data_IF_861402980335
#
_entry.id   IF_861402980335
#
_cell.length_a   1.000
_cell.length_b   1.000
_cell.length_c   1.000
_cell.angle_alpha   90.00
_cell.angle_beta   90.00
_cell.angle_gamma   90.00
#
_symmetry.space_group_name_H-M   'P 1'
#
loop_
_entity.id
_entity.type
_entity.pdbx_description
1 polymer ?
#
# COMPACT_ATOMS: atom_id res chain seq x y z
N UNK A 1 -40.82 -41.04 22.20
CA UNK A 1 -39.99 -41.75 21.41
C UNK A 1 -39.56 -40.39 20.23
N UNK A 2 -38.29 -40.60 19.42
CA UNK A 2 -37.84 -39.70 18.70
C UNK A 2 -37.81 -37.72 19.27
N UNK A 3 -36.39 -37.90 20.31
CA UNK A 3 -35.73 -36.78 20.40
C UNK A 3 -34.27 -37.28 20.67
N UNK A 4 -33.07 -37.22 19.45
CA UNK A 4 -32.09 -37.36 20.21
C UNK A 4 -31.14 -37.54 18.16
N UNK A 5 -30.97 -36.29 17.58
CA UNK A 5 -30.27 -36.25 16.78
C UNK A 5 -29.51 -35.05 16.29
N UNK A 6 -29.15 -34.04 17.11
CA UNK A 6 -29.11 -32.71 16.65
C UNK A 6 -28.09 -32.46 17.90
N UNK A 7 -26.61 -32.88 18.39
CA UNK A 7 -25.87 -32.66 18.94
C UNK A 7 -24.63 -33.14 18.42
N UNK A 8 -24.15 -33.43 17.60
CA UNK A 8 -22.74 -34.04 17.41
C UNK A 8 -22.61 -32.88 15.87
N UNK A 9 -22.63 -31.77 15.28
CA UNK A 9 -22.00 -30.96 14.61
C UNK A 9 -21.01 -29.91 15.05
N UNK A 10 -21.23 -29.37 16.77
CA UNK A 10 -20.98 -28.26 16.84
C UNK A 10 -19.65 -28.44 17.53
N UNK A 11 -18.80 -29.68 17.69
CA UNK A 11 -17.63 -29.69 18.76
C UNK A 11 -16.53 -30.17 17.84
N UNK A 12 -16.33 -29.82 16.48
CA UNK A 12 -15.12 -29.68 15.39
C UNK A 12 -14.52 -28.24 15.17
N UNK A 13 -14.80 -27.60 15.74
CA UNK A 13 -14.27 -25.96 15.34
C UNK A 13 -13.57 -25.18 16.79
N UNK A 14 -13.26 -25.77 17.68
CA UNK A 14 -12.25 -25.17 18.57
C UNK A 14 -11.37 -26.14 19.06
N UNK A 15 -10.01 -26.91 18.07
CA UNK A 15 -9.00 -27.26 18.61
C UNK A 15 -8.25 -26.55 17.30
N UNK A 16 -8.45 -24.93 16.88
CA UNK A 16 -7.14 -24.40 16.41
C UNK A 16 -5.68 -24.57 17.88
N UNK A 17 -5.09 -25.96 17.75
CA UNK A 17 -3.81 -25.84 18.21
C UNK A 17 -3.15 -24.68 18.39
N UNK A 18 -2.18 -24.15 18.84
CA UNK A 18 -1.36 -22.93 19.06
C UNK A 18 -0.21 -24.13 18.64
N UNK A 19 -0.18 -24.01 17.50
CA UNK A 19 0.85 -24.57 16.19
C UNK A 19 2.06 -23.47 16.73
N UNK A 20 2.63 -23.63 17.96
CA UNK A 20 4.13 -23.15 18.74
C UNK A 20 5.21 -23.79 17.18
N UNK A 21 4.95 -22.39 15.99
CA UNK A 21 6.19 -22.77 14.87
C UNK A 21 7.38 -22.58 15.66
N UNK A 22 7.68 -23.91 16.68
CA UNK A 22 9.23 -23.63 16.75
C UNK A 22 10.28 -23.77 16.08
N UNK A 23 10.62 -23.32 15.29
CA UNK A 23 11.46 -23.42 14.05
C UNK A 23 12.98 -23.18 14.44
N UNK A 24 13.68 -23.21 13.80
CA UNK A 24 15.54 -24.03 14.21
C UNK A 24 15.90 -22.21 13.99
N UNK A 25 16.68 -21.57 15.46
CA UNK A 25 16.77 -20.69 16.04
C UNK A 25 18.58 -20.50 15.50
N UNK A 26 18.93 -19.74 14.89
CA UNK A 26 20.25 -19.50 15.06
C UNK A 26 21.05 -18.11 14.87
N UNK A 27 21.60 -17.72 16.09
CA UNK A 27 22.31 -16.96 16.75
C UNK A 27 22.95 -16.33 15.15
N UNK A 28 23.21 -14.35 15.44
CA UNK A 28 23.70 -13.95 13.81
C UNK A 28 25.01 -13.92 13.90
N UNK A 29 25.34 -14.02 15.10
CA UNK A 29 26.75 -13.40 15.38
C UNK A 29 27.16 -14.77 16.22
N UNK A 30 29.05 -14.85 16.11
CA UNK A 30 29.41 -16.04 16.41
C UNK A 30 30.05 -15.31 17.82
N UNK A 31 30.13 -16.15 19.23
CA UNK A 31 30.76 -15.90 20.69
C UNK A 31 31.92 -14.84 20.30
N UNK A 32 31.30 -13.56 20.88
CA UNK A 32 32.63 -12.75 21.33
C UNK A 32 32.74 -12.15 19.91
N UNK A 33 32.50 -11.82 19.28
CA UNK A 33 32.12 -11.55 17.78
C UNK A 33 31.37 -10.40 17.58
N UNK A 34 30.56 -10.45 18.37
CA UNK A 34 29.34 -9.17 18.03
C UNK A 34 29.70 -7.81 18.17
N UNK A 35 29.31 -6.97 16.88
CA UNK A 35 30.18 -5.26 16.57
C UNK A 35 29.52 -4.95 17.88
N UNK A 36 29.51 -3.58 18.57
CA UNK A 36 29.20 -2.55 19.37
C UNK A 36 28.09 -3.39 20.67
N UNK A 37 28.77 -4.47 21.21
CA UNK A 37 27.83 -5.24 22.14
C UNK A 37 27.80 -4.33 23.92
N UNK A 38 26.70 -4.05 23.48
CA UNK A 38 25.62 -3.39 25.28
C UNK A 38 24.80 -4.52 26.08
N UNK A 39 25.54 -4.43 27.45
CA UNK A 39 24.45 -5.16 28.31
C UNK A 39 23.46 -5.09 29.01
N UNK A 40 22.84 -3.75 28.07
CA UNK A 40 21.29 -3.64 28.53
C UNK A 40 20.65 -4.44 27.02
N UNK A 41 21.36 -5.08 26.18
CA UNK A 41 20.77 -5.37 24.87
C UNK A 41 20.29 -6.65 25.05
N UNK A 42 19.65 -7.52 24.42
CA UNK A 42 18.64 -8.44 24.25
C UNK A 42 18.26 -8.80 23.12
N UNK A 43 18.36 -9.90 22.54
CA UNK A 43 17.07 -10.28 21.13
C UNK A 43 16.27 -11.13 21.53
N UNK A 44 15.01 -10.91 21.50
CA UNK A 44 13.99 -11.24 22.26
C UNK A 44 12.83 -10.65 21.78
N UNK A 45 11.23 -10.64 21.06
CA UNK A 45 10.33 -10.37 21.04
C UNK A 45 9.79 -10.10 22.16
N UNK A 46 8.84 -8.86 22.84
CA UNK A 46 8.55 -8.95 23.70
C UNK A 46 7.35 -9.76 24.22
N UNK A 47 6.36 -10.06 23.25
CA UNK A 47 5.19 -10.77 23.65
C UNK A 47 5.86 -12.07 23.98
N UNK A 48 6.65 -12.92 23.35
CA UNK A 48 7.65 -13.83 23.75
C UNK A 48 8.25 -13.67 25.01
N UNK A 49 8.64 -12.65 25.49
CA UNK A 49 9.76 -12.99 27.27
C UNK A 49 8.50 -13.09 28.40
N UNK A 50 7.24 -12.08 27.75
CA UNK A 50 5.85 -12.10 28.61
C UNK A 50 5.34 -13.11 28.83
N UNK A 51 5.42 -14.20 27.60
CA UNK A 51 4.50 -15.48 28.32
C UNK A 51 5.29 -16.64 28.21
N UNK A 52 6.34 -16.77 28.20
CA UNK A 52 7.27 -17.94 28.31
C UNK A 52 8.64 -17.80 29.48
N UNK A 53 8.06 -16.44 30.35
CA UNK A 53 9.07 -16.33 31.85
C UNK A 53 10.65 -16.07 30.87
N UNK A 54 10.79 -15.97 29.75
CA UNK A 54 12.37 -15.81 29.02
C UNK A 54 13.45 -15.38 29.66
N UNK A 55 14.69 -16.40 29.78
CA UNK A 55 15.52 -16.12 30.64
C UNK A 55 16.41 -15.50 29.51
N UNK A 56 16.62 -13.59 30.00
CA UNK A 56 17.16 -12.86 28.67
C UNK A 56 18.79 -13.15 28.35
N UNK A 57 19.51 -13.91 29.40
CA UNK A 57 21.09 -14.90 29.57
C UNK A 57 21.11 -15.59 27.87
N UNK A 58 20.03 -16.02 27.50
CA UNK A 58 20.40 -16.94 26.26
C UNK A 58 20.00 -16.28 25.06
N UNK A 59 19.29 -14.93 25.16
CA UNK A 59 19.48 -14.67 23.74
C UNK A 59 19.99 -12.74 23.81
N UNK A 60 21.39 -12.99 24.07
CA UNK A 60 21.97 -11.58 23.94
C UNK A 60 22.30 -11.37 22.65
N UNK A 61 22.27 -12.09 21.71
CA UNK A 61 22.87 -12.24 20.22
C UNK A 61 21.63 -11.96 19.33
N UNK A 62 21.16 -11.14 18.39
CA UNK A 62 20.48 -11.59 17.77
C UNK A 62 20.43 -12.74 16.82
N UNK A 63 19.22 -13.53 16.40
CA UNK A 63 18.95 -14.64 16.05
C UNK A 63 18.33 -14.43 14.93
N UNK A 64 17.94 -15.58 13.85
CA UNK A 64 17.14 -15.72 13.11
C UNK A 64 16.58 -16.85 12.93
N UNK A 65 15.21 -17.14 12.69
CA UNK A 65 14.16 -17.43 13.31
C UNK A 65 13.48 -18.81 12.07
N UNK A 66 13.80 -19.49 11.61
CA UNK A 66 13.28 -20.68 10.37
C UNK A 66 11.77 -21.00 10.52
N UNK A 67 11.05 -20.65 9.85
CA UNK A 67 10.08 -21.41 10.06
C UNK A 67 9.60 -22.65 8.70
N UNK A 68 8.69 -23.84 9.24
CA UNK A 68 8.56 -24.94 8.83
C UNK A 68 8.77 -24.18 6.97
N UNK A 69 9.43 -25.32 6.40
CA UNK A 69 9.19 -24.91 4.83
C UNK A 69 7.81 -25.25 4.25
N UNK A 70 7.59 -24.50 3.05
CA UNK A 70 6.27 -24.70 2.73
C UNK A 70 6.44 -26.04 1.76
N UNK A 71 4.87 -26.64 1.53
CA UNK A 71 4.98 -27.60 0.74
C UNK A 71 5.62 -27.49 -1.14
N UNK A 72 6.07 -28.84 -0.72
CA UNK A 72 6.40 -29.24 -2.34
C UNK A 72 6.12 -28.36 -3.50
N UNK A 73 4.95 -28.80 -3.92
CA UNK A 73 3.54 -28.66 -4.23
C UNK A 73 3.95 -27.07 -4.70
N UNK A 74 3.83 -25.93 -4.03
CA UNK A 74 3.49 -24.77 -3.76
C UNK A 74 4.80 -23.70 -3.69
N UNK A 75 6.04 -24.50 -3.50
CA UNK A 75 7.12 -23.65 -3.46
C UNK A 75 7.15 -23.00 -4.69
N UNK A 76 7.29 -21.17 -4.18
CA UNK A 76 7.88 -20.48 -4.98
C UNK A 76 9.53 -19.66 -5.69
N UNK A 77 10.57 -20.49 -4.83
CA UNK A 77 11.75 -20.52 -4.57
C UNK A 77 12.48 -19.11 -4.16
N UNK A 78 11.73 -18.85 -3.46
CA UNK A 78 11.60 -17.29 -2.89
C UNK A 78 11.86 -17.40 -1.24
N UNK A 79 12.71 -16.33 -0.42
CA UNK A 79 12.60 -16.08 0.51
C UNK A 79 11.99 -14.76 1.08
N UNK A 80 11.45 -14.75 2.35
CA UNK A 80 10.91 -13.51 3.34
C UNK A 80 11.32 -13.49 4.60
N UNK A 81 12.11 -12.32 4.69
CA UNK A 81 12.67 -12.01 6.00
C UNK A 81 11.48 -10.85 6.40
N UNK A 82 10.91 -11.71 7.91
CA UNK A 82 9.82 -11.11 8.47
C UNK A 82 10.60 -10.43 9.80
N UNK A 83 10.65 -8.77 9.83
CA UNK A 83 11.17 -7.89 10.33
C UNK A 83 9.86 -6.63 11.63
N UNK A 84 9.69 -7.38 12.61
CA UNK A 84 8.85 -6.45 13.45
C UNK A 84 9.24 -4.87 13.81
N UNK A 85 8.41 -4.18 14.45
CA UNK A 85 8.55 -3.24 15.12
C UNK A 85 8.36 -3.21 16.69
N UNK A 86 9.09 -1.81 16.92
CA UNK A 86 8.64 -1.85 18.87
C UNK A 86 10.29 -0.67 18.55
N UNK A 87 10.01 0.60 17.60
CA UNK A 87 10.77 1.72 17.90
C UNK A 87 12.15 1.28 18.04
N UNK A 88 12.72 0.37 17.67
CA UNK A 88 14.20 -0.10 18.38
C UNK A 88 14.24 -0.52 20.06
N UNK A 89 13.29 0.22 20.96
CA UNK A 89 12.99 -0.02 22.11
C UNK A 89 12.70 -2.06 22.58
N UNK A 90 12.07 -2.44 21.71
CA UNK A 90 11.78 -4.26 22.04
C UNK A 90 11.52 -4.21 20.26
N UNK A 91 11.65 -5.78 20.50
CA UNK A 91 10.82 -6.46 19.08
C UNK A 91 9.75 -6.95 19.51
N UNK A 92 8.22 -6.42 18.87
CA UNK A 92 7.30 -6.54 19.05
C UNK A 92 6.43 -7.31 17.97
N UNK A 93 5.15 -8.22 19.05
CA UNK A 93 4.11 -9.00 17.55
C UNK A 93 4.41 -10.16 17.16
N UNK A 94 4.70 -11.04 18.30
CA UNK A 94 4.84 -12.48 18.26
C UNK A 94 3.44 -12.99 17.13
N UNK A 95 2.36 -12.58 17.16
CA UNK A 95 1.28 -13.05 16.54
C UNK A 95 1.00 -11.90 15.04
N UNK A 96 1.39 -10.85 14.77
CA UNK A 96 2.12 -10.36 13.73
C UNK A 96 3.08 -11.18 12.40
N UNK A 97 3.74 -11.67 13.07
CA UNK A 97 5.01 -12.11 12.37
C UNK A 97 4.36 -13.43 12.08
N UNK A 98 4.08 -14.68 13.19
CA UNK A 98 3.39 -15.76 12.90
C UNK A 98 2.24 -15.46 11.54
N UNK A 99 1.58 -14.02 11.72
CA UNK A 99 0.56 -14.32 10.17
C UNK A 99 0.90 -14.20 9.31
N UNK A 100 2.34 -13.60 9.45
CA UNK A 100 2.44 -13.33 8.11
C UNK A 100 3.62 -14.55 7.85
N UNK A 101 4.10 -15.29 8.87
CA UNK A 101 4.56 -16.33 8.40
C UNK A 101 3.79 -17.47 7.44
N UNK A 102 2.88 -17.63 8.45
CA UNK A 102 1.69 -18.76 7.83
C UNK A 102 1.04 -18.46 6.26
N UNK A 103 0.64 -17.01 6.30
CA UNK A 103 0.46 -16.45 4.96
C UNK A 103 1.23 -16.54 3.93
N UNK A 104 2.50 -16.33 4.61
CA UNK A 104 3.47 -16.33 2.93
C UNK A 104 3.70 -18.00 2.99
N UNK A 105 3.94 -18.75 3.52
CA UNK A 105 4.17 -20.22 3.56
C UNK A 105 3.34 -21.02 2.73
N UNK A 106 1.83 -20.24 2.69
CA UNK A 106 1.19 -20.50 1.97
C UNK A 106 1.03 -20.25 0.58
N UNK A 107 1.70 -19.56 0.40
CA UNK A 107 2.00 -18.67 -0.76
C UNK A 107 3.28 -19.30 -1.43
N UNK A 108 4.05 -20.30 -1.10
CA UNK A 108 5.29 -21.11 -1.25
C UNK A 108 6.25 -19.92 -1.13
N UNK A 109 6.58 -18.88 -0.06
CA UNK A 109 7.54 -18.60 0.41
C UNK A 109 8.08 -19.20 1.62
N UNK A 110 9.51 -19.42 1.38
CA UNK A 110 10.49 -19.57 2.53
C UNK A 110 10.26 -18.93 3.58
N UNK A 111 9.98 -19.00 4.62
CA UNK A 111 9.91 -17.77 5.82
C UNK A 111 10.75 -17.77 6.96
N UNK A 112 11.41 -16.86 7.43
CA UNK A 112 12.42 -16.62 8.58
C UNK A 112 12.06 -15.22 9.29
N UNK A 113 12.22 -15.20 10.51
CA UNK A 113 11.88 -14.25 11.23
C UNK A 113 13.30 -13.86 11.64
N UNK A 114 13.68 -12.37 11.49
CA UNK A 114 14.79 -11.87 12.14
C UNK A 114 14.32 -10.76 13.70
N UNK A 115 15.27 -11.44 14.39
CA UNK A 115 15.13 -10.92 15.77
C UNK A 115 16.01 -9.78 16.36
N UNK A 116 16.44 -8.91 15.82
CA UNK A 116 17.65 -8.00 16.14
C UNK A 116 17.83 -7.08 17.71
N UNK A 117 18.83 -6.64 17.99
CA UNK A 117 19.00 -6.43 19.44
C UNK A 117 18.08 -5.16 19.98
N UNK A 118 17.51 -5.39 21.23
CA UNK A 118 16.62 -3.94 21.72
C UNK A 118 17.38 -4.15 22.92
N UNK A 119 17.18 -2.89 23.70
CA UNK A 119 16.25 -1.47 23.29
C UNK A 119 17.73 -0.61 22.59
N UNK A 120 17.36 0.58 22.02
CA UNK A 120 18.29 1.48 21.39
C UNK A 120 19.49 1.26 21.59
N UNK A 121 20.82 1.08 20.96
CA UNK A 121 22.03 1.46 21.79
C UNK A 121 22.39 2.75 22.41
N UNK A 122 23.40 2.72 23.64
CA UNK A 122 23.67 4.06 24.59
C UNK A 122 24.73 4.88 22.92
N UNK A 123 24.81 6.04 22.90
CA UNK A 123 25.68 6.90 22.36
C UNK A 123 26.08 6.20 20.88
N UNK A 124 24.81 5.48 19.91
CA UNK A 124 24.82 5.39 18.76
C UNK A 124 23.72 5.80 18.13
N UNK A 125 23.74 6.26 16.81
CA UNK A 125 22.36 6.18 16.35
C UNK A 125 21.24 4.93 17.05
N UNK A 126 20.11 5.41 16.62
CA UNK A 126 18.72 4.20 17.45
C UNK A 126 18.89 3.37 16.90
N UNK A 127 19.22 3.24 15.26
CA UNK A 127 19.27 1.76 14.62
C UNK A 127 20.32 0.81 14.23
N UNK A 128 21.79 1.40 14.71
CA UNK A 128 22.66 1.29 14.65
C UNK A 128 22.71 -0.53 14.78
N UNK A 129 22.90 -0.96 15.85
CA UNK A 129 23.02 -2.42 16.34
C UNK A 129 21.86 -3.05 15.47
N UNK A 130 20.60 -2.70 15.34
CA UNK A 130 19.61 -3.46 14.38
C UNK A 130 20.15 -3.84 13.01
N UNK A 131 21.02 -2.59 12.61
CA UNK A 131 21.43 -2.66 10.67
C UNK A 131 22.78 -3.29 10.88
N UNK A 132 23.64 -3.72 11.90
CA UNK A 132 24.73 -4.72 12.09
C UNK A 132 24.17 -5.88 12.12
N UNK A 133 23.39 -6.21 12.93
CA UNK A 133 22.38 -7.45 12.93
C UNK A 133 21.70 -7.65 11.51
N UNK A 134 21.31 -6.85 10.73
CA UNK A 134 20.41 -6.96 9.74
C UNK A 134 21.35 -7.31 8.71
N UNK A 135 22.26 -6.41 8.61
CA UNK A 135 23.36 -7.01 7.36
C UNK A 135 23.97 -8.51 7.32
N UNK A 136 24.03 -8.71 8.60
CA UNK A 136 24.46 -10.14 8.79
C UNK A 136 23.35 -11.14 8.88
N UNK A 137 22.15 -10.85 9.12
CA UNK A 137 20.88 -12.19 8.94
C UNK A 137 20.85 -11.82 7.63
N UNK A 138 20.87 -10.93 7.01
CA UNK A 138 20.80 -11.08 5.18
C UNK A 138 21.78 -12.33 4.61
N UNK A 139 22.85 -12.23 5.02
CA UNK A 139 24.13 -12.83 4.88
C UNK A 139 24.09 -14.34 4.93
N UNK A 140 23.47 -14.84 6.23
CA UNK A 140 23.10 -15.53 6.72
C UNK A 140 21.77 -16.39 5.86
N UNK A 141 21.09 -15.58 5.79
CA UNK A 141 19.76 -16.18 4.83
C UNK A 141 20.73 -16.66 3.37
N UNK A 142 21.16 -15.73 2.83
CA UNK A 142 21.89 -15.86 1.46
C UNK A 142 22.76 -17.28 1.51
N UNK A 143 23.50 -17.35 2.43
CA UNK A 143 24.11 -18.52 2.58
C UNK A 143 23.69 -19.73 2.71
N UNK A 144 22.69 -19.74 3.40
CA UNK A 144 21.41 -21.16 3.82
C UNK A 144 20.53 -21.61 2.54
N UNK A 145 20.54 -20.69 1.61
CA UNK A 145 19.45 -20.34 -0.30
C UNK A 145 19.23 -22.21 -0.59
N UNK A 146 20.91 -22.58 -0.56
CA UNK A 146 20.99 -23.91 -1.15
C UNK A 146 20.16 -24.78 -0.35
N UNK A 147 20.50 -24.98 0.84
CA UNK A 147 19.93 -26.07 1.76
C UNK A 147 18.77 -25.71 1.70
N UNK A 148 18.22 -24.93 1.89
CA UNK A 148 16.59 -24.38 1.83
C UNK A 148 15.45 -24.60 0.98
N UNK A 149 16.46 -24.66 -0.48
CA UNK A 149 15.63 -24.96 -1.26
C UNK A 149 14.84 -23.32 -1.93
N UNK A 150 15.70 -22.42 -2.01
CA UNK A 150 14.98 -20.96 -2.89
C UNK A 150 15.89 -20.32 -2.97
N UNK A 151 16.30 -19.81 -4.16
CA UNK A 151 16.97 -18.56 -5.11
C UNK A 151 17.60 -17.63 -4.06
N UNK A 152 19.34 -17.69 -4.03
CA UNK A 152 19.84 -16.57 -3.02
C UNK A 152 19.16 -15.07 -3.54
N UNK A 153 19.40 -14.81 -4.92
CA UNK A 153 18.85 -13.57 -5.67
C UNK A 153 16.94 -13.61 -5.39
N UNK A 154 16.43 -14.51 -4.92
CA UNK A 154 14.88 -13.72 -4.21
C UNK A 154 14.74 -14.17 -3.02
N UNK A 155 15.58 -13.20 -2.37
CA UNK A 155 15.11 -12.46 -0.72
C UNK A 155 14.75 -11.33 -0.71
N UNK A 156 13.36 -11.57 -0.27
CA UNK A 156 12.70 -10.19 -0.08
C UNK A 156 12.38 -9.88 2.15
N UNK A 157 11.64 -8.81 2.00
CA UNK A 157 11.36 -8.54 3.75
C UNK A 157 9.89 -8.23 3.33
N UNK A 158 9.54 -8.37 4.76
CA UNK A 158 8.02 -7.47 5.19
C UNK A 158 8.51 -7.31 6.44
N UNK A 159 8.07 -6.26 6.72
CA UNK A 159 8.14 -4.70 7.85
C UNK A 159 7.23 -4.10 8.12
N UNK A 160 6.96 -3.90 9.64
CA UNK A 160 6.21 -2.76 10.29
C UNK A 160 7.51 -1.72 11.11
N UNK A 161 6.79 -0.28 10.89
CA UNK A 161 7.29 0.39 11.88
C UNK A 161 8.88 0.54 12.11
N UNK A 162 9.41 0.37 13.21
CA UNK A 162 11.03 0.67 13.32
C UNK A 162 11.76 -0.77 12.45
N UNK A 163 10.82 -1.96 11.85
CA UNK A 163 11.10 -2.85 11.69
C UNK A 163 11.25 -2.41 10.23
N UNK A 164 10.40 -1.58 9.66
CA UNK A 164 10.18 -0.72 8.59
C UNK A 164 11.41 0.22 8.00
N UNK A 165 11.91 0.77 8.93
CA UNK A 165 13.08 1.69 8.63
C UNK A 165 14.52 0.26 8.57
N UNK A 166 14.13 -0.31 9.23
CA UNK A 166 15.79 -1.00 8.62
C UNK A 166 15.58 -1.93 7.87
N UNK A 167 14.50 -2.70 7.07
CA UNK A 167 14.00 -2.96 6.46
C UNK A 167 14.44 -1.71 4.77
N UNK A 168 14.05 -1.01 4.86
CA UNK A 168 14.76 0.48 4.44
C UNK A 168 15.98 0.64 3.67
N UNK A 169 16.95 0.42 5.44
CA UNK A 169 18.28 0.48 5.47
C UNK A 169 18.62 -0.50 4.40
N UNK A 170 18.58 -2.21 5.23
CA UNK A 170 19.11 -3.23 3.98
C UNK A 170 18.33 -2.92 2.48
N UNK A 171 17.22 -2.59 2.03
CA UNK A 171 16.73 -1.99 1.00
C UNK A 171 17.84 -1.12 0.17
N UNK A 172 17.82 0.25 0.30
CA UNK A 172 18.57 1.20 0.06
C UNK A 172 19.90 1.38 0.39
N UNK A 173 20.72 0.53 0.99
CA UNK A 173 21.91 1.31 1.65
C UNK A 173 23.34 -0.08 2.26
N UNK A 174 22.53 -1.43 1.15
CA UNK A 174 23.74 -2.56 1.41
C UNK A 174 24.92 -2.27 1.16
N UNK A 175 25.21 -1.07 0.23
CA UNK A 175 27.21 -1.45 -0.18
C UNK A 175 27.94 -0.08 0.99
N UNK A 176 26.72 0.62 2.14
CA UNK A 176 27.34 0.74 3.17
C UNK A 176 27.60 0.10 4.15
N UNK A 177 28.36 -0.32 4.94
CA UNK A 177 29.36 -1.41 6.00
C UNK A 177 28.28 -0.65 7.40
N UNK A 178 27.67 -1.46 7.79
CA UNK A 178 27.54 -1.20 8.94
C UNK A 178 28.19 -1.33 10.47
N UNK A 179 29.01 -2.83 10.16
CA UNK A 179 30.26 -3.13 10.90
C UNK A 179 31.48 -2.99 10.04
N UNK A 180 32.45 -3.73 10.86
CA UNK A 180 33.69 -4.13 10.18
C UNK A 180 33.93 -5.77 10.02
N UNK A 181 34.19 -6.40 8.92
CA UNK A 181 34.04 -7.97 8.66
C UNK A 181 34.44 -8.98 9.72
N UNK A 182 33.78 -10.05 10.28
CA UNK A 182 34.16 -10.56 11.22
C UNK A 182 34.00 -12.00 11.44
N UNK A 183 34.21 -12.51 9.63
CA UNK A 183 34.63 -13.73 9.20
C UNK A 183 34.58 -13.77 8.36
N UNK A 184 34.40 -15.13 7.09
CA UNK A 184 34.26 -15.26 5.95
C UNK A 184 32.33 -15.14 5.48
N UNK A 185 31.79 -15.11 6.23
CA UNK A 185 30.27 -14.88 5.93
C UNK A 185 29.75 -12.86 5.49
N UNK A 186 30.84 -12.86 5.83
CA UNK A 186 30.79 -10.81 5.58
C UNK A 186 31.20 -10.62 4.36
N UNK A 187 31.85 -11.50 3.77
CA UNK A 187 31.71 -11.54 2.16
C UNK A 187 30.77 -12.00 1.84
N UNK A 188 30.06 -12.32 1.93
CA UNK A 188 28.72 -12.66 0.91
C UNK A 188 27.70 -11.58 1.19
N UNK A 189 27.05 -10.67 -0.14
CA UNK A 189 26.13 -9.49 -0.37
C UNK A 189 25.17 -9.51 0.94
N UNK A 190 24.67 -8.48 1.07
CA UNK A 190 23.98 -8.20 2.32
C UNK A 190 22.63 -7.64 1.79
N UNK A 191 22.78 -7.27 0.15
CA UNK A 191 21.18 -6.23 -0.42
C UNK A 191 20.38 -7.38 0.06
N UNK A 192 18.76 -7.08 -0.11
CA UNK A 192 17.53 -7.85 -0.32
C UNK A 192 17.36 -7.30 -1.69
N UNK A 193 16.04 -7.84 -2.27
CA UNK A 193 15.92 -7.86 -3.72
C UNK A 193 14.39 -7.47 -3.75
N UNK A 194 13.71 -7.42 -2.97
CA UNK A 194 12.28 -6.40 -2.54
C UNK A 194 12.27 -5.97 -1.28
N UNK A 195 11.53 -5.39 -1.26
CA UNK A 195 10.71 -4.85 0.13
C UNK A 195 9.19 -4.17 0.54
N UNK A 196 8.59 -5.09 1.35
CA UNK A 196 7.35 -4.89 1.60
C UNK A 196 7.66 -3.58 2.86
N UNK A 197 6.83 -2.39 3.13
CA UNK A 197 7.12 -1.79 4.01
C UNK A 197 5.89 -0.74 4.42
N UNK A 198 5.38 -1.48 5.88
CA UNK A 198 4.41 -1.11 6.25
C UNK A 198 5.06 0.23 7.07
N UNK A 199 4.61 1.55 7.08
CA UNK A 199 4.68 2.93 8.16
C UNK A 199 5.81 2.64 8.75
N UNK A 200 6.76 3.27 7.86
CA UNK A 200 8.52 3.35 8.43
C UNK A 200 8.32 4.38 9.29
N UNK A 201 8.56 4.57 10.00
CA UNK A 201 9.49 5.19 11.48
C UNK A 201 10.90 5.57 11.74
N UNK A 202 10.99 6.92 11.81
CA UNK A 202 12.28 7.33 12.02
C UNK A 202 12.72 7.65 10.41
N UNK A 203 12.50 7.51 9.27
CA UNK A 203 12.79 7.43 7.91
C UNK A 203 12.58 9.36 7.05
N UNK A 204 12.70 10.36 8.02
CA UNK A 204 12.83 11.57 8.31
C UNK A 204 13.36 12.36 8.86
N UNK A 205 14.04 13.55 8.38
CA UNK A 205 15.02 14.68 9.01
C UNK A 205 14.44 14.57 10.54
N UNK A 206 13.08 14.85 10.68
CA UNK A 206 12.30 15.56 12.06
C UNK A 206 12.16 14.45 12.78
N UNK A 207 12.40 12.90 12.23
CA UNK A 207 12.17 12.03 12.91
C UNK A 207 13.50 11.37 13.31
N UNK A 208 14.77 11.56 12.77
CA UNK A 208 16.36 10.96 13.54
C UNK A 208 15.99 10.71 14.81
N UNK A 209 15.57 11.77 15.55
CA UNK A 209 16.10 11.89 17.15
C UNK A 209 14.87 10.69 17.84
N UNK A 210 14.55 10.13 16.94
CA UNK A 210 13.12 8.33 17.19
C UNK A 210 11.90 9.52 18.22
N UNK A 211 11.62 11.14 18.14
CA UNK A 211 10.18 11.59 18.58
C UNK A 211 9.17 11.54 17.41
N UNK A 212 8.06 10.91 17.37
CA UNK A 212 6.89 10.93 16.32
C UNK A 212 7.07 12.18 15.59
N UNK A 213 6.93 11.95 14.20
CA UNK A 213 6.70 13.26 13.80
C UNK A 213 5.50 13.98 14.63
N UNK A 214 5.55 15.17 14.39
CA UNK A 214 3.71 15.79 14.87
C UNK A 214 3.17 16.26 13.71
N UNK A 215 1.94 16.76 13.83
CA UNK A 215 1.34 17.21 12.48
C UNK A 215 2.04 18.42 11.98
N UNK A 216 3.16 18.88 12.70
CA UNK A 216 4.45 19.72 12.17
C UNK A 216 4.97 19.32 10.98
N UNK A 217 5.34 17.96 11.07
CA UNK A 217 6.37 17.26 10.58
C UNK A 217 5.62 16.73 8.46
N UNK A 218 4.49 17.54 8.44
CA UNK A 218 3.88 17.68 6.92
C UNK A 218 4.97 18.94 6.25
N UNK A 219 5.22 19.75 7.26
CA UNK A 219 6.19 20.84 6.64
C UNK A 219 7.05 20.84 5.60
N UNK A 220 7.28 21.68 4.58
CA UNK A 220 7.94 21.32 3.21
C UNK A 220 9.42 21.34 3.07
N UNK A 221 9.81 21.36 4.34
CA UNK A 221 11.57 21.33 4.58
C UNK A 221 11.60 19.65 5.04
N UNK A 222 10.57 18.86 5.44
CA UNK A 222 11.14 17.54 5.76
C UNK A 222 11.57 16.70 4.32
N UNK A 223 12.38 15.88 4.81
CA UNK A 223 12.88 15.51 4.05
C UNK A 223 13.88 13.97 4.66
N UNK A 224 14.07 12.97 3.33
CA UNK A 224 14.35 11.80 4.22
C UNK A 224 15.79 12.02 5.03
N UNK A 225 16.39 11.12 5.65
CA UNK A 225 17.11 10.80 6.54
C UNK A 225 18.08 10.72 5.52
N UNK A 226 19.60 11.27 6.09
CA UNK A 226 20.61 10.92 5.08
C UNK A 226 21.78 9.61 5.13
N UNK A 227 20.89 8.54 6.34
CA UNK A 227 21.20 7.55 6.66
C UNK A 227 20.89 6.73 5.44
N UNK A 228 19.52 6.80 4.54
CA UNK A 228 19.58 5.86 3.07
C UNK A 228 20.54 6.68 2.12
N UNK A 229 21.00 5.96 1.37
CA UNK A 229 22.60 6.00 0.69
C UNK A 229 21.39 5.91 -0.88
N UNK A 230 20.31 4.76 -1.04
CA UNK A 230 20.07 4.43 -2.20
C UNK A 230 21.37 4.40 -3.46
N UNK A 231 21.97 3.15 -3.31
CA UNK A 231 23.27 2.69 -3.81
C UNK A 231 22.00 1.85 -4.87
N UNK A 232 23.12 1.00 -5.84
CA UNK A 232 23.03 0.63 -6.96
C UNK A 232 22.02 -0.84 -6.55
N UNK A 233 22.26 -1.36 -5.78
CA UNK A 233 22.02 -2.50 -5.33
C UNK A 233 20.59 -2.23 -4.21
N UNK A 234 20.22 -0.91 -4.69
CA UNK A 234 18.37 -0.52 -4.14
C UNK A 234 17.27 -1.19 -5.26
N UNK A 235 16.38 -2.09 -3.48
CA UNK A 235 15.25 -2.81 -4.41
C UNK A 235 14.15 -1.97 -4.85
N UNK A 236 13.38 -2.63 -5.45
CA UNK A 236 11.82 -2.61 -5.49
C UNK A 236 11.29 -2.55 -4.29
N UNK A 237 10.23 -1.74 -4.06
CA UNK A 237 9.37 -1.56 -2.88
C UNK A 237 7.97 -1.49 -2.99
N UNK A 238 7.36 -2.35 -2.22
CA UNK A 238 5.53 -1.56 -2.17
C UNK A 238 5.51 -0.88 -0.57
N UNK A 239 4.94 -0.28 -0.66
CA UNK A 239 4.98 1.03 0.43
C UNK A 239 3.64 1.13 0.95
N UNK A 240 3.39 1.09 2.31
CA UNK A 240 1.97 0.80 2.91
C UNK A 240 1.93 1.93 3.86
N UNK A 241 0.90 3.01 4.21
CA UNK A 241 0.93 4.11 5.23
C UNK A 241 -0.55 4.48 5.82
N UNK A 242 -0.52 4.62 7.08
CA UNK A 242 -2.03 5.22 7.24
C UNK A 242 -1.81 6.50 7.22
N UNK A 243 -3.02 6.98 6.74
CA UNK A 243 -3.15 8.53 6.96
C UNK A 243 -2.71 9.21 7.88
N UNK A 244 -3.95 8.64 9.20
CA UNK A 244 -4.02 9.16 10.08
C UNK A 244 -2.82 8.87 11.47
N UNK A 245 -1.50 7.76 10.68
CA UNK A 245 -0.42 7.55 10.93
C UNK A 245 0.39 8.52 11.55
N UNK A 246 0.68 8.56 13.56
CA UNK A 246 1.97 9.43 13.79
C UNK A 246 3.20 10.01 13.68
N UNK A 247 3.59 8.78 12.91
CA UNK A 247 4.86 8.93 11.70
C UNK A 247 4.41 9.37 10.87
N UNK A 248 4.03 10.46 10.54
CA UNK A 248 3.73 10.84 9.15
C UNK A 248 3.79 9.92 7.64
N UNK A 249 2.67 9.60 6.96
CA UNK A 249 3.30 9.26 5.76
C UNK A 249 3.83 9.79 5.13
N UNK A 250 4.44 11.05 5.00
CA UNK A 250 5.45 11.55 4.40
C UNK A 250 6.50 11.07 4.55
N UNK A 251 6.92 10.43 5.56
CA UNK A 251 8.31 8.96 5.20
C UNK A 251 8.03 8.13 3.98
N UNK A 252 7.08 8.02 3.73
CA UNK A 252 6.57 6.57 2.54
C UNK A 252 6.46 7.22 1.42
N UNK A 253 6.12 8.81 1.06
CA UNK A 253 5.74 9.33 -0.35
C UNK A 253 7.58 9.62 -0.31
N UNK A 254 8.39 10.36 0.33
CA UNK A 254 9.82 10.56 0.27
C UNK A 254 10.74 9.49 -0.40
N UNK A 255 10.53 8.04 0.12
CA UNK A 255 10.95 7.11 -0.32
C UNK A 255 10.44 6.86 -1.61
N UNK A 256 8.94 6.72 -1.85
CA UNK A 256 8.40 6.35 -3.86
C UNK A 256 9.22 7.38 -4.38
N UNK A 257 8.99 8.72 -4.03
CA UNK A 257 9.53 9.61 -4.82
C UNK A 257 10.88 9.70 -5.43
N UNK A 258 11.25 8.94 -4.39
CA UNK A 258 13.38 8.74 -4.40
C UNK A 258 13.46 7.55 -5.39
N UNK A 259 12.59 6.25 -5.13
CA UNK A 259 13.08 5.42 -6.31
C UNK A 259 12.47 5.82 -7.40
N UNK A 260 11.17 6.14 -7.44
CA UNK A 260 10.69 6.85 -9.22
C UNK A 260 12.28 7.41 -9.55
N UNK A 261 12.43 8.40 -9.11
CA UNK A 261 13.98 8.98 -9.83
C UNK A 261 14.85 8.19 -10.23
N UNK A 262 14.88 7.09 -9.65
CA UNK A 262 16.08 5.86 -9.57
C UNK A 262 15.56 5.28 -10.52
N UNK A 263 14.36 5.35 -11.07
CA UNK A 263 13.60 4.50 -12.28
C UNK A 263 13.56 3.16 -11.59
N UNK A 264 13.83 2.65 -10.02
CA UNK A 264 13.10 1.39 -9.63
C UNK A 264 11.98 1.52 -9.48
N UNK A 265 11.31 0.16 -9.61
CA UNK A 265 9.66 0.11 -9.84
C UNK A 265 9.67 0.55 -8.20
N UNK A 266 8.17 0.57 -8.13
CA UNK A 266 7.42 1.09 -6.70
C UNK A 266 6.51 1.45 -6.41
N UNK A 267 5.45 0.82 -5.73
CA UNK A 267 4.11 1.23 -5.53
C UNK A 267 3.91 2.21 -3.98
N UNK A 268 2.36 2.84 -3.59
CA UNK A 268 2.39 3.67 -2.78
C UNK A 268 0.93 3.45 -2.42
N UNK A 269 0.59 2.77 -1.40
CA UNK A 269 -0.85 3.02 -0.64
C UNK A 269 -0.79 3.43 0.37
N UNK A 270 -1.91 4.27 0.63
CA UNK A 270 -2.17 5.71 1.79
C UNK A 270 -3.84 4.69 2.06
N UNK A 271 -3.63 4.74 3.42
CA UNK A 271 -5.44 4.47 3.92
C UNK A 271 -5.58 5.19 4.94
N UNK A 272 -6.56 5.89 4.35
CA UNK A 272 -7.15 7.57 4.65
C UNK A 272 -7.75 7.70 6.41
N UNK A 273 -8.06 6.06 6.94
CA UNK A 273 -8.84 6.79 7.70
C UNK A 273 -7.90 5.59 8.74
N UNK A 274 -6.61 4.64 8.66
CA UNK A 274 -5.85 4.28 9.18
C UNK A 274 -4.71 4.86 9.89
N UNK A 275 -4.63 4.40 11.14
CA UNK A 275 -3.46 4.99 12.31
C UNK A 275 -2.44 3.89 11.66
N UNK A 276 -1.33 3.64 12.73
CA UNK A 276 -0.28 3.23 12.78
C UNK A 276 -0.64 1.92 12.14
N UNK A 277 0.22 1.06 11.46
CA UNK A 277 0.20 -0.49 10.75
C UNK A 277 -1.14 -0.21 9.94
N UNK A 278 -1.56 0.03 9.43
CA UNK A 278 -1.85 -0.29 8.21
C UNK A 278 -1.73 -0.96 7.12
N UNK A 279 -1.86 -1.95 6.55
CA UNK A 279 -1.66 -2.59 5.76
C UNK A 279 -2.39 -3.80 4.78
N UNK A 280 -2.30 -3.85 3.76
CA UNK A 280 -3.13 -4.55 2.37
C UNK A 280 -2.26 -5.44 2.58
N UNK A 281 -2.16 -6.16 2.73
CA UNK A 281 -1.85 -7.76 2.27
C UNK A 281 -1.77 -8.07 1.13
N UNK A 282 -2.93 -8.53 0.37
CA UNK A 282 -3.36 -8.71 -0.83
C UNK A 282 -2.73 -7.52 -2.11
N UNK A 283 -2.67 -6.46 -1.66
CA UNK A 283 -1.78 -5.55 -2.71
C UNK A 283 -0.48 -6.04 -2.70
N UNK A 284 0.71 -6.48 -1.24
CA UNK A 284 1.47 -6.68 -1.63
C UNK A 284 1.89 -7.89 -1.91
N UNK A 285 0.65 -9.05 -1.90
CA UNK A 285 0.92 -10.07 -2.63
C UNK A 285 0.73 -10.02 -4.27
N UNK A 286 0.47 -8.93 -4.48
CA UNK A 286 -0.09 -8.38 -5.90
C UNK A 286 1.21 -8.02 -6.37
N UNK A 287 1.70 -7.07 -5.82
CA UNK A 287 2.98 -6.55 -5.99
C UNK A 287 4.07 -7.49 -6.57
N UNK A 288 4.31 -8.68 -5.89
CA UNK A 288 5.62 -9.56 -5.13
C UNK A 288 4.98 -10.52 -6.70
N UNK A 289 3.86 -10.69 -6.86
CA UNK A 289 3.04 -11.37 -8.35
C UNK A 289 3.73 -10.66 -9.80
N UNK A 290 3.30 -9.61 -9.99
CA UNK A 290 3.77 -8.70 -10.53
C UNK A 290 5.05 -8.45 -11.00
N UNK A 291 6.00 -8.92 -10.43
CA UNK A 291 7.50 -8.13 -10.06
C UNK A 291 8.14 -10.15 -10.33
N UNK A 292 7.08 -10.92 -10.40
CA UNK A 292 7.75 -12.04 -10.98
C UNK A 292 8.42 -12.94 -9.26
N UNK A 293 8.33 -12.81 -7.94
CA UNK A 293 8.91 -13.01 -6.87
C UNK A 293 8.21 -14.39 -6.63
N UNK A 294 6.88 -14.17 -7.23
CA UNK A 294 5.86 -15.63 -6.67
C UNK A 294 5.89 -16.88 -7.43
N UNK A 295 7.39 -16.72 -8.60
CA UNK A 295 7.05 -18.10 -10.16
C UNK A 295 6.85 -16.83 -10.99
N UNK A 296 6.40 -17.81 -12.24
CA UNK A 296 5.59 -17.11 -13.29
C UNK A 296 4.48 -16.32 -13.42
N UNK A 297 4.41 -15.23 -13.72
CA UNK A 297 3.19 -14.59 -13.37
C UNK A 297 2.09 -15.88 -14.70
N UNK A 298 1.13 -16.03 -13.91
CA UNK A 298 -0.11 -16.67 -14.72
C UNK A 298 -0.27 -15.57 -16.41
N UNK A 299 -0.44 -16.06 -17.38
CA UNK A 299 -1.22 -15.42 -18.23
C UNK A 299 -1.84 -14.77 -18.07
N UNK A 300 -1.70 -13.34 -18.37
CA UNK A 300 -2.44 -12.38 -17.77
C UNK A 300 -4.43 -12.95 -18.02
N UNK A 301 -4.78 -13.28 -17.46
CA UNK A 301 -6.81 -13.19 -17.16
C UNK A 301 -7.04 -12.04 -17.67
N UNK A 302 -7.59 -11.90 -19.36
CA UNK A 302 -7.80 -10.52 -19.52
C UNK A 302 -8.82 -9.74 -18.79
N UNK A 303 -8.39 -8.54 -18.26
CA UNK A 303 -9.58 -8.24 -16.95
C UNK A 303 -10.61 -7.98 -17.99
N UNK A 304 -10.75 -8.02 -18.84
CA UNK A 304 -12.30 -8.33 -19.98
C UNK A 304 -12.79 -8.91 -19.81
N UNK A 305 -12.55 -10.18 -19.49
CA UNK A 305 -13.35 -11.30 -19.61
C UNK A 305 -14.23 -11.36 -18.57
N UNK A 306 -13.47 -10.91 -16.80
CA UNK A 306 -14.61 -10.76 -15.73
C UNK A 306 -15.35 -9.81 -15.95
N UNK A 307 -15.94 -9.07 -16.44
CA UNK A 307 -16.72 -8.14 -16.45
C UNK A 307 -17.63 -7.95 -17.85
N UNK A 308 -17.40 -9.10 -18.56
CA UNK A 308 -17.98 -9.21 -20.42
C UNK A 308 -19.94 -9.03 -20.33
N UNK A 309 -20.55 -9.37 -19.16
CA UNK A 309 -21.98 -9.52 -19.16
C UNK A 309 -22.46 -7.77 -19.31
N UNK A 310 -23.43 -7.28 -20.12
CA UNK A 310 -24.02 -6.27 -20.15
C UNK A 310 -25.15 -6.38 -19.81
N UNK A 311 -25.58 -7.86 -19.00
CA UNK A 311 -26.99 -8.17 -18.66
C UNK A 311 -27.25 -7.29 -16.99
N UNK A 312 -26.35 -6.74 -16.29
CA UNK A 312 -26.58 -6.54 -14.83
C UNK A 312 -26.69 -5.00 -15.60
N UNK A 313 -27.38 -4.44 -16.71
CA UNK A 313 -27.44 -2.81 -17.11
C UNK A 313 -28.82 -2.89 -17.26
N UNK A 314 -29.79 -1.86 -16.58
CA UNK A 314 -31.02 -1.99 -16.45
C UNK A 314 -31.45 -0.48 -17.60
N UNK A 315 -30.52 0.29 -16.98
CA UNK A 315 -30.61 1.58 -17.84
C UNK A 315 -29.67 2.49 -18.14
N UNK A 316 -29.75 2.89 -19.11
CA UNK A 316 -28.43 3.84 -19.68
C UNK A 316 -29.25 5.43 -20.47
N UNK A 317 -28.97 6.38 -19.42
CA UNK A 317 -29.43 7.73 -19.77
C UNK A 317 -28.73 8.87 -20.09
N UNK A 318 -28.92 9.49 -21.32
CA UNK A 318 -27.50 10.44 -21.88
C UNK A 318 -28.79 11.54 -21.43
N UNK A 319 -28.02 13.02 -21.06
CA UNK A 319 -28.53 14.31 -20.97
C UNK A 319 -26.94 14.94 -21.53
N UNK A 320 -27.53 16.44 -21.98
CA UNK A 320 -26.89 17.17 -21.93
C UNK A 320 -26.70 18.56 -20.69
N UNK A 321 -25.26 18.71 -20.08
CA UNK A 321 -24.65 18.98 -19.37
C UNK A 321 -25.10 20.77 -19.16
N UNK A 322 -25.00 21.23 -20.35
CA UNK A 322 -26.02 22.59 -20.51
C UNK A 322 -26.94 22.87 -21.35
N UNK A 323 -27.73 23.61 -20.83
CA UNK A 323 -29.27 23.93 -21.92
C UNK A 323 -28.72 24.89 -22.94
N UNK A 324 -29.32 24.50 -23.77
CA UNK A 324 -29.14 25.53 -25.42
C UNK A 324 -28.91 26.87 -24.79
N UNK A 325 -27.82 27.41 -25.13
CA UNK A 325 -27.47 29.14 -25.46
C UNK A 325 -26.45 29.48 -24.13
N UNK A 326 -26.88 28.07 -22.90
CA UNK A 326 -26.29 28.42 -21.56
C UNK A 326 -25.01 28.30 -21.21
N UNK A 327 -24.29 27.28 -22.01
CA UNK A 327 -22.94 27.01 -21.96
C UNK A 327 -22.20 28.02 -21.43
N UNK A 328 -21.30 28.08 -20.26
CA UNK A 328 -20.18 29.21 -20.35
C UNK A 328 -19.19 28.85 -21.28
N UNK A 329 -17.97 29.89 -21.94
CA UNK A 329 -16.66 30.13 -22.92
C UNK A 329 -17.06 29.16 -23.56
N UNK A 330 -18.30 29.15 -24.67
CA UNK A 330 -18.69 28.06 -25.04
C UNK A 330 -17.68 28.23 -26.70
N UNK A 331 -16.99 27.48 -26.97
CA UNK A 331 -15.94 27.04 -28.51
C UNK A 331 -16.46 26.51 -29.59
N UNK A 332 -16.34 26.90 -30.59
CA UNK A 332 -16.82 26.28 -31.84
C UNK A 332 -15.80 24.81 -32.32
N UNK A 333 -14.93 24.75 -31.74
CA UNK A 333 -14.68 23.63 -31.47
C UNK A 333 -13.87 22.35 -31.48
N UNK A 334 -14.73 22.77 -29.62
CA UNK A 334 -14.90 22.08 -29.01
C UNK A 334 -16.11 20.98 -28.66
N UNK A 335 -16.14 19.57 -28.22
CA UNK A 335 -17.30 18.85 -27.82
C UNK A 335 -18.54 19.66 -27.72
N UNK A 336 -19.86 19.00 -27.73
CA UNK A 336 -20.79 19.31 -26.51
C UNK A 336 -20.73 18.41 -25.28
N UNK A 337 -20.80 19.07 -24.44
CA UNK A 337 -20.58 18.21 -22.93
C UNK A 337 -21.72 17.51 -22.65
N UNK A 338 -21.78 16.13 -22.10
CA UNK A 338 -22.89 15.15 -22.13
C UNK A 338 -22.22 14.13 -20.54
N UNK A 339 -23.53 13.51 -20.10
CA UNK A 339 -23.64 12.75 -18.72
C UNK A 339 -24.19 11.52 -19.71
N UNK A 340 -23.81 10.45 -18.86
CA UNK A 340 -24.92 9.09 -19.00
C UNK A 340 -24.79 8.74 -18.18
N UNK A 341 -26.39 8.66 -17.23
CA UNK A 341 -26.29 7.57 -16.11
C UNK A 341 -26.52 6.47 -16.29
N UNK A 342 -25.69 5.28 -15.53
CA UNK A 342 -25.76 3.75 -16.05
C UNK A 342 -26.20 2.91 -14.55
N UNK A 343 -27.54 2.90 -15.12
CA UNK A 343 -28.37 2.68 -13.51
C UNK A 343 -28.02 1.20 -13.32
N UNK A 344 -27.78 0.56 -12.55
CA UNK A 344 -27.52 -1.04 -12.34
C UNK A 344 -29.17 -1.57 -12.25
N UNK A 345 -29.27 -2.62 -12.51
CA UNK A 345 -30.59 -3.65 -12.30
C UNK A 345 -30.93 -3.50 -11.10
N UNK A 346 -30.40 -4.18 -9.93
CA UNK A 346 -30.56 -4.09 -8.49
C UNK A 346 -29.29 -3.12 -7.62
N UNK A 347 -30.44 -1.99 -7.26
CA UNK A 347 -29.22 -1.27 -6.42
C UNK A 347 -28.98 -1.87 -4.90
N UNK A 348 -27.98 -1.65 -4.83
CA UNK A 348 -27.21 -2.14 -3.24
C UNK A 348 -26.81 -0.90 -2.51
N UNK A 349 -26.81 0.01 -2.91
CA UNK A 349 -26.33 1.52 -2.44
C UNK A 349 -27.29 2.69 -3.02
N UNK A 350 -27.07 3.57 -2.37
CA UNK A 350 -27.50 5.13 -2.84
C UNK A 350 -26.61 5.57 -2.96
N UNK A 351 -25.49 5.23 -3.03
CA UNK A 351 -24.30 6.13 -3.18
C UNK A 351 -24.24 6.46 -4.61
N UNK A 352 -23.50 7.64 -5.69
CA UNK A 352 -22.97 7.48 -6.69
C UNK A 352 -22.28 7.64 -7.25
N UNK A 353 -21.09 7.23 -8.42
CA UNK A 353 -20.09 7.53 -8.65
C UNK A 353 -19.48 8.18 -9.98
N UNK A 354 -19.49 9.75 -10.06
CA UNK A 354 -19.43 10.64 -11.51
C UNK A 354 -17.84 9.86 -11.79
N UNK A 355 -17.81 9.25 -12.82
CA UNK A 355 -16.31 8.80 -13.74
C UNK A 355 -16.15 9.47 -15.17
N UNK A 356 -14.83 9.94 -15.82
CA UNK A 356 -14.29 10.45 -16.76
C UNK A 356 -13.13 10.08 -17.16
N UNK A 357 -12.87 10.27 -18.22
CA UNK A 357 -10.93 9.88 -18.42
C UNK A 357 -10.17 10.93 -18.44
N UNK A 358 -8.80 11.05 -18.93
CA UNK A 358 -8.33 11.44 -19.15
C UNK A 358 -7.92 12.24 -20.38
N UNK A 359 -6.70 11.99 -21.45
CA UNK A 359 -6.88 12.09 -22.57
C UNK A 359 -5.89 14.04 -22.82
N UNK A 360 -5.33 14.81 -21.68
CA UNK A 360 -4.05 15.51 -21.42
C UNK A 360 -5.26 17.28 -22.04
N UNK A 361 -6.82 16.94 -21.46
CA UNK A 361 -7.86 17.74 -22.23
C UNK A 361 -7.90 18.13 -23.75
N UNK A 362 -7.50 17.17 -24.61
CA UNK A 362 -7.48 17.26 -25.99
C UNK A 362 -8.34 16.36 -26.82
N UNK A 363 -8.78 15.16 -25.51
CA UNK A 363 -9.95 14.50 -26.20
C UNK A 363 -10.29 13.45 -24.39
N UNK A 364 -11.66 13.29 -24.83
CA UNK A 364 -11.78 11.86 -23.54
C UNK A 364 -12.59 11.20 -24.52
N UNK A 365 -12.49 9.92 -23.70
CA UNK A 365 -13.81 8.93 -23.68
C UNK A 365 -14.80 8.09 -22.96
N UNK A 366 -15.78 9.03 -22.43
CA UNK A 366 -16.41 8.12 -21.13
C UNK A 366 -16.47 6.68 -21.60
N UNK A 367 -16.46 6.38 -22.43
CA UNK A 367 -16.80 4.54 -22.73
C UNK A 367 -15.38 3.75 -23.00
N UNK A 368 -14.00 4.68 -22.89
CA UNK A 368 -12.89 3.81 -23.27
C UNK A 368 -11.98 2.96 -22.22
N UNK A 369 -11.21 2.41 -22.40
CA UNK A 369 -10.43 1.45 -21.62
C UNK A 369 -10.22 2.24 -19.63
N UNK A 370 -10.02 3.13 -20.02
CA UNK A 370 -10.37 4.36 -18.25
C UNK A 370 -11.22 4.48 -17.46
N UNK A 371 -12.43 4.35 -17.84
CA UNK A 371 -13.82 4.32 -17.60
C UNK A 371 -14.43 3.03 -17.73
N UNK A 372 -14.78 2.51 -18.94
CA UNK A 372 -15.45 1.03 -19.17
C UNK A 372 -15.32 0.07 -17.70
N UNK A 373 -14.24 -0.27 -17.54
CA UNK A 373 -14.10 -1.42 -16.61
C UNK A 373 -14.35 -1.18 -15.65
N UNK A 374 -14.07 0.36 -15.11
CA UNK A 374 -14.34 0.48 -13.37
C UNK A 374 -16.09 0.98 -13.45
N UNK A 375 -16.86 1.05 -14.25
CA UNK A 375 -17.82 1.55 -14.60
C UNK A 375 -18.56 0.71 -14.17
N UNK A 376 -18.46 -0.73 -14.82
CA UNK A 376 -18.93 -2.53 -15.50
C UNK A 376 -18.20 -2.71 -13.86
N UNK A 377 -17.63 -2.49 -13.29
CA UNK A 377 -17.38 -3.11 -12.05
C UNK A 377 -18.65 -2.39 -10.91
N UNK A 378 -18.40 -1.12 -10.83
CA UNK A 378 -19.53 -0.92 -10.23
C UNK A 378 -20.92 -0.63 -10.24
N UNK A 379 -21.22 -0.83 -10.88
CA UNK A 379 -22.85 -1.61 -11.25
C UNK A 379 -22.72 -2.78 -11.35
N UNK A 380 -22.02 -3.70 -11.67
CA UNK A 380 -22.01 -5.13 -11.56
C UNK A 380 -22.06 -5.48 -9.07
N UNK A 381 -21.44 -4.09 -8.77
CA UNK A 381 -21.82 -4.02 -7.30
C UNK A 381 -23.07 -3.09 -7.05
N UNK A 382 -24.01 -2.96 -7.67
CA UNK A 382 -25.24 -2.48 -7.82
C UNK A 382 -25.04 -1.05 -7.29
N UNK A 383 -24.02 -0.01 -7.60
CA UNK A 383 -23.47 1.28 -7.42
C UNK A 383 -24.11 2.16 -9.23
N UNK A 384 -25.11 2.96 -8.76
CA UNK A 384 -25.12 3.89 -10.12
C UNK A 384 -23.88 4.89 -10.37
N UNK A 385 -22.85 4.24 -11.38
CA UNK A 385 -21.89 5.25 -12.03
C UNK A 385 -23.27 6.70 -13.30
N UNK A 386 -22.29 7.74 -13.59
CA UNK A 386 -22.50 8.56 -14.26
C UNK A 386 -21.34 8.91 -14.98
N UNK A 387 -21.10 8.88 -16.32
CA UNK A 387 -20.04 9.19 -17.09
C UNK A 387 -19.96 10.20 -17.67
N UNK A 388 -19.13 10.97 -17.39
CA UNK A 388 -19.07 12.23 -18.02
C UNK A 388 -18.07 12.88 -19.48
N UNK A 389 -18.76 12.99 -20.70
CA UNK A 389 -17.68 13.67 -21.02
C UNK A 389 -17.80 14.89 -21.13
N UNK A 390 -16.75 15.61 -20.82
CA UNK A 390 -16.39 17.30 -20.59
C UNK A 390 -15.78 17.67 -21.67
N UNK A 391 -15.66 19.38 -22.13
CA UNK A 391 -15.06 19.83 -23.45
C UNK A 391 -14.49 19.48 -23.77
N UNK A 392 -14.14 19.18 -24.75
CA UNK A 392 -12.38 18.72 -25.95
C UNK A 392 -12.33 19.69 -26.89
N UNK A 393 -11.45 19.76 -27.55
CA UNK A 393 -10.15 20.00 -27.19
C UNK A 393 -9.93 21.31 -26.11
N UNK A 394 -8.26 21.24 -25.59
CA UNK A 394 -8.39 22.43 -24.47
C UNK A 394 -8.89 23.90 -25.10
N UNK A 395 -9.86 24.93 -24.68
CA UNK A 395 -10.00 25.79 -24.02
C UNK A 395 -8.92 26.82 -25.03
N UNK A 396 -9.25 27.66 -26.49
CA UNK A 396 -8.54 28.87 -26.75
C UNK A 396 -8.50 30.11 -25.81
N UNK A 397 -7.09 30.54 -25.23
CA UNK A 397 -6.96 31.89 -24.35
C UNK A 397 -7.56 31.30 -23.12
N UNK A 398 -7.81 30.36 -22.43
CA UNK A 398 -8.32 29.63 -21.18
C UNK A 398 -6.95 29.18 -20.66
N UNK A 399 -6.94 29.04 -19.68
CA UNK A 399 -6.27 27.76 -18.54
C UNK A 399 -6.73 26.22 -19.56
N UNK A 400 -6.05 25.44 -19.82
CA UNK A 400 -6.34 24.13 -20.38
C UNK A 400 -7.18 23.63 -19.95
N UNK A 401 -7.67 23.46 -18.64
CA UNK A 401 -8.70 22.74 -17.64
C UNK A 401 -10.06 23.67 -17.39
N UNK A 402 -9.93 24.77 -17.65
CA UNK A 402 -11.29 25.29 -17.64
C UNK A 402 -12.32 25.01 -18.42
N UNK A 403 -12.83 24.95 -19.65
CA UNK A 403 -14.17 24.48 -19.91
C UNK A 403 -14.43 23.03 -19.15
N UNK A 404 -13.32 21.73 -18.98
CA UNK A 404 -13.92 20.98 -18.31
C UNK A 404 -14.25 21.02 -16.98
N UNK A 405 -13.48 21.91 -16.25
CA UNK A 405 -14.05 22.15 -14.97
C UNK A 405 -15.27 22.92 -14.42
N UNK A 406 -15.92 23.88 -15.47
CA UNK A 406 -16.96 23.98 -15.67
C UNK A 406 -18.25 23.44 -15.83
N UNK A 407 -17.98 22.32 -16.55
CA UNK A 407 -18.80 20.77 -16.68
C UNK A 407 -18.57 20.13 -15.70
N UNK A 408 -17.65 20.10 -15.19
CA UNK A 408 -17.55 18.76 -14.02
C UNK A 408 -18.17 19.59 -12.65
N UNK A 409 -18.39 20.67 -12.72
CA UNK A 409 -19.46 21.87 -11.43
C UNK A 409 -20.58 21.63 -11.79
N UNK A 410 -21.28 21.06 -12.87
CA UNK A 410 -22.61 21.45 -13.57
C UNK A 410 -22.70 20.35 -13.28
N UNK A 411 -22.03 19.30 -13.87
CA UNK A 411 -22.20 17.33 -13.85
C UNK A 411 -22.69 17.45 -11.97
N UNK A 412 -22.12 17.75 -11.46
CA UNK A 412 -21.94 17.16 -9.89
C UNK A 412 -23.79 18.05 -9.50
N UNK A 413 -23.96 19.01 -9.58
CA UNK A 413 -25.12 19.71 -9.53
C UNK A 413 -26.51 18.67 -9.96
N UNK A 414 -25.98 18.75 -11.61
CA UNK A 414 -27.36 17.99 -12.00
C UNK A 414 -27.65 16.77 -11.74
N UNK A 415 -26.16 15.62 -11.01
CA UNK A 415 -26.70 14.85 -10.32
C UNK A 415 -27.01 15.02 -9.10
N UNK A 416 -26.54 15.71 -8.21
CA UNK A 416 -27.30 16.04 -7.30
C UNK A 416 -28.52 16.35 -7.28
N UNK A 417 -29.10 17.58 -7.75
CA UNK A 417 -30.46 17.57 -8.43
C UNK A 417 -31.23 16.58 -8.93
N UNK A 418 -31.03 15.52 -9.30
CA UNK A 418 -32.17 14.44 -9.82
C UNK A 418 -31.61 13.51 -8.90
N UNK A 419 -30.69 12.78 -8.18
CA UNK A 419 -30.76 11.99 -7.06
C UNK A 419 -31.91 11.13 -6.39
N UNK A 420 -32.72 12.28 -5.98
CA UNK A 420 -33.62 11.73 -5.24
C UNK A 420 -34.84 10.87 -5.86
N UNK A 421 -35.04 11.98 -7.00
CA UNK A 421 -35.96 11.17 -7.98
C UNK A 421 -35.91 10.41 -8.42
N UNK A 422 -34.20 9.43 -8.49
CA UNK A 422 -34.38 8.40 -8.88
C UNK A 422 -33.84 7.15 -7.67
N UNK A 423 -34.38 7.85 -6.76
CA UNK A 423 -33.54 7.17 -5.65
C UNK A 423 -32.32 6.42 -5.07
N UNK A 424 -31.63 7.82 -5.26
CA UNK A 424 -30.14 7.65 -4.91
C UNK A 424 -30.30 8.91 -3.98
N UNK A 425 -29.39 9.36 -3.01
CA UNK A 425 -28.82 9.77 -2.06
C UNK A 425 -28.19 11.33 -2.39
N UNK A 426 -28.26 12.43 -2.94
CA UNK A 426 -27.71 13.52 -3.09
C UNK A 426 -26.43 13.66 -2.36
N UNK A 427 -26.32 13.40 -1.47
CA UNK A 427 -25.09 13.53 -0.32
C UNK A 427 -23.94 12.44 -0.34
N UNK A 428 -24.34 11.66 -1.43
CA UNK A 428 -23.45 10.37 -1.40
C UNK A 428 -22.77 10.60 -2.97
N UNK A 429 -22.07 11.46 -3.66
CA UNK A 429 -21.78 11.57 -4.82
C UNK A 429 -20.20 11.49 -4.75
N UNK A 430 -19.61 10.69 -5.25
CA UNK A 430 -17.97 10.72 -5.35
C UNK A 430 -17.60 10.99 -6.47
N UNK A 431 -16.41 11.25 -7.02
CA UNK A 431 -15.63 11.64 -8.23
C UNK A 431 -14.50 10.90 -8.63
N UNK A 432 -14.16 9.85 -9.74
CA UNK A 432 -13.31 9.73 -9.72
C UNK A 432 -12.23 9.93 -11.42
N UNK A 433 -11.42 10.26 -11.46
CA UNK A 433 -10.55 10.45 -12.90
C UNK A 433 -9.46 9.81 -13.34
N UNK A 434 -9.17 9.50 -14.57
CA UNK A 434 -7.70 9.10 -14.50
C UNK A 434 -6.72 10.19 -15.53
N UNK A 435 -5.37 10.24 -15.32
CA UNK A 435 -4.65 10.91 -16.01
C UNK A 435 -5.49 12.62 -15.96
N UNK A 436 -5.05 13.47 -16.52
CA UNK A 436 -6.13 14.58 -16.78
C UNK A 436 -7.37 14.38 -16.26
N UNK A 437 -8.23 13.80 -16.42
CA UNK A 437 -9.52 13.26 -15.57
C UNK A 437 -8.68 13.45 -13.98
N UNK A 438 -7.70 12.48 -13.52
CA UNK A 438 -7.53 13.10 -12.02
C UNK A 438 -6.85 14.48 -11.70
N UNK A 439 -6.50 15.04 -12.24
CA UNK A 439 -6.72 16.25 -12.06
C UNK A 439 -7.54 17.27 -12.07
N UNK A 440 -8.64 16.96 -13.35
CA UNK A 440 -9.73 17.65 -12.79
C UNK A 440 -10.25 17.03 -11.50
N UNK A 441 -10.23 15.58 -10.89
CA UNK A 441 -11.06 15.09 -9.90
C UNK A 441 -10.18 15.96 -8.62
N UNK A 442 -8.74 16.30 -8.42
CA UNK A 442 -8.42 16.90 -7.74
C UNK A 442 -9.49 18.08 -7.33
N UNK A 443 -9.09 19.43 -8.69
CA UNK A 443 -10.18 20.09 -8.47
C UNK A 443 -11.37 19.99 -7.88
N UNK A 444 -11.98 19.62 -8.34
CA UNK A 444 -13.36 19.49 -8.23
C UNK A 444 -13.21 18.80 -6.39
N UNK A 445 -12.45 18.09 -5.83
CA UNK A 445 -12.22 17.94 -4.22
C UNK A 445 -11.81 18.87 -3.63
N UNK A 446 -10.71 19.53 -3.86
CA UNK A 446 -10.01 20.85 -3.27
C UNK A 446 -10.55 22.48 -3.33
N UNK A 447 -11.52 22.10 -4.40
CA UNK A 447 -11.57 23.61 -4.85
C UNK A 447 -12.92 24.15 -5.25
N UNK A 448 -14.16 23.14 -4.66
CA UNK A 448 -15.59 23.08 -4.77
C UNK A 448 -16.01 24.32 -4.57
N UNK A 449 -15.66 25.36 -3.45
CA UNK A 449 -16.32 26.62 -3.15
C UNK A 449 -15.88 27.65 -4.27
N UNK A 450 -15.27 27.26 -4.89
CA UNK A 450 -14.45 28.40 -5.92
C UNK A 450 -15.31 28.16 -7.10
N UNK A 451 -15.97 29.13 -7.62
CA UNK A 451 -17.07 28.88 -8.69
C UNK A 451 -16.49 29.57 -9.82
N UNK A 452 -16.05 28.06 -11.11
CA UNK A 452 -15.76 28.53 -12.21
C UNK A 452 -16.90 28.75 -13.30
N UNK A 453 -17.71 29.49 -13.24
CA UNK A 453 -18.49 29.89 -14.05
C UNK A 453 -19.67 30.72 -13.13
N UNK A 454 -20.26 31.83 -13.77
CA UNK A 454 -21.42 32.03 -12.98
C UNK A 454 -22.91 31.79 -13.14
N UNK A 455 -23.73 31.69 -12.12
CA UNK A 455 -24.82 30.81 -12.30
C UNK A 455 -25.69 30.75 -13.54
N UNK A 456 -26.26 30.21 -14.02
CA UNK A 456 -26.70 29.87 -15.49
C UNK A 456 -28.83 29.57 -14.73
N UNK A 457 -28.48 28.52 -13.72
CA UNK A 457 -30.33 29.18 -13.65
C UNK A 457 -30.22 28.18 -11.92
N UNK A 458 -31.15 27.46 -11.71
CA UNK A 458 -31.86 27.29 -10.22
C UNK A 458 -30.83 26.08 -9.85
N UNK A 459 -30.26 25.21 -10.92
CA UNK A 459 -29.01 23.97 -10.82
C UNK A 459 -27.96 24.44 -10.17
N UNK A 460 -27.53 25.55 -10.30
CA UNK A 460 -26.13 26.28 -9.72
C UNK A 460 -26.41 26.70 -8.86
N UNK A 461 -27.82 26.78 -8.43
CA UNK A 461 -27.41 27.20 -6.77
C UNK A 461 -27.14 26.08 -5.81
N UNK A 462 -27.41 24.74 -6.31
CA UNK A 462 -26.39 23.39 -5.52
C UNK A 462 -25.13 23.47 -5.32
N UNK A 463 -24.72 23.07 -4.09
CA UNK A 463 -23.40 22.76 -4.14
C UNK A 463 -23.15 21.61 -5.24
N UNK A 464 -21.74 22.08 -5.29
CA UNK A 464 -20.63 20.72 -6.10
C UNK A 464 -19.90 20.22 -5.02
N UNK A 465 -19.91 20.56 -4.18
CA UNK A 465 -18.79 19.15 -2.75
C UNK A 465 -18.94 17.91 -3.06
N UNK A 466 -18.26 17.29 -2.99
CA UNK A 466 -18.28 15.71 -3.35
C UNK A 466 -17.70 15.23 -1.97
N UNK A 467 -18.17 13.89 -1.58
CA UNK A 467 -17.94 13.06 -0.52
C UNK A 467 -16.28 12.06 -0.65
#
# INVERSE_FOLDING_TARGET
MKHNCIASALAAFLLFSSLAFAGERVAVWPKGKMPHRQENQIAAMTDEAAQKGFKADKHRTAYIEWYDAPKADVRNGACMILISGGGYNSCCDVKLVAGWAEKLTALGFQCVNFVYRTPRPTGLPIWQTAWEDGQRAVRMVRKDAEKRGFDPEKIGTISMSAGSHLALLLGTSSQTKAYEPVDALDSIPCHINWAIVNAPAYATTDGETGTPATREGYGTDVRLSSVFKFDEKTCPMSLHHGGLDPYTPTASTLVYRQLRRMNIPAELHLYPDKGHGAFGFDRAVEFMRQMGYMGPVPAEVPIMDVYSSDEDRAEVIRENVWPEGMMPNEQEKQCTPYIEWHIPAKLTTTAIQIIYSGGSYQGNDPNGFEVAPARRYLNSKGMTVVTLKYRTPRPEGLSKHTTAWEDLQRTIKIVRSEAASRGLDPDRIGIMGSSAGGHLTLMGVTSSLHKSYLPKDDIDKLSCSVQ
#
